data_IF_247853020247
#
_entry.id   IF_247853020247
#
_cell.length_a   1.000
_cell.length_b   1.000
_cell.length_c   1.000
_cell.angle_alpha   90.00
_cell.angle_beta   90.00
_cell.angle_gamma   90.00
#
_symmetry.space_group_name_H-M   'P 1'
#
loop_
_entity.id
_entity.type
_entity.pdbx_description
1 polymer ?
#
# COMPACT_ATOMS: atom_id res chain seq x y z
N UNK A 1 16.74 -4.32 -8.39
CA UNK A 1 15.57 -3.84 -7.58
C UNK A 1 14.15 -3.83 -8.99
N UNK A 2 13.57 -4.63 -8.06
CA UNK A 2 12.23 -4.86 -8.65
C UNK A 2 11.07 -3.79 -8.17
N UNK A 3 10.91 -2.68 -7.76
CA UNK A 3 10.25 -1.73 -7.30
C UNK A 3 8.59 -1.32 -7.62
N UNK A 4 7.64 -1.63 -7.41
CA UNK A 4 6.43 -1.25 -7.43
C UNK A 4 5.61 -0.28 -6.59
N UNK A 5 5.51 0.54 -6.93
CA UNK A 5 4.78 1.53 -6.07
C UNK A 5 2.85 1.39 -6.24
N UNK A 6 2.15 1.30 -4.84
CA UNK A 6 1.17 0.99 -4.92
C UNK A 6 0.13 2.17 -4.40
N UNK A 7 -0.47 2.85 -5.24
CA UNK A 7 -0.79 4.69 -4.46
C UNK A 7 -1.55 5.22 -5.47
N UNK A 8 -1.98 6.43 -4.50
CA UNK A 8 -2.86 7.04 -4.51
C UNK A 8 -2.40 8.69 -4.95
N UNK A 9 -2.92 9.26 -6.54
CA UNK A 9 -2.75 10.25 -7.12
C UNK A 9 -3.14 11.43 -6.46
N UNK A 10 -3.59 11.27 -5.13
CA UNK A 10 -3.67 13.23 -4.12
C UNK A 10 -3.18 12.45 -2.70
N UNK A 11 -2.43 11.27 -2.68
CA UNK A 11 -1.45 10.93 -1.31
C UNK A 11 -0.56 11.64 -1.62
N UNK A 12 -0.23 12.45 -0.15
CA UNK A 12 1.11 13.43 -0.55
C UNK A 12 2.56 12.15 -0.64
N UNK A 13 2.19 11.26 0.27
CA UNK A 13 3.25 10.10 0.84
C UNK A 13 3.40 9.46 -0.45
N UNK A 14 2.56 8.83 -1.49
CA UNK A 14 2.85 8.38 -2.58
C UNK A 14 3.95 9.33 -3.75
N UNK A 15 3.71 10.56 -3.59
CA UNK A 15 4.05 11.71 -4.26
C UNK A 15 5.44 11.65 -3.99
N UNK A 16 5.43 11.65 -2.84
CA UNK A 16 7.07 11.87 -1.94
C UNK A 16 7.90 9.83 -2.18
N UNK A 17 6.88 9.12 -2.60
CA UNK A 17 7.73 8.02 -2.75
C UNK A 17 8.33 8.18 -4.21
N UNK A 18 7.69 8.29 -5.03
CA UNK A 18 7.69 8.39 -6.24
C UNK A 18 9.32 9.34 -6.55
N UNK A 19 9.45 10.89 -6.06
CA UNK A 19 9.81 11.46 -6.01
C UNK A 19 11.46 10.53 -5.38
N UNK A 20 11.59 10.12 -4.66
CA UNK A 20 12.44 9.58 -4.15
C UNK A 20 13.42 8.47 -5.20
N UNK A 21 12.64 8.00 -5.64
CA UNK A 21 13.17 6.56 -6.62
C UNK A 21 13.41 7.46 -7.68
N UNK A 22 13.29 8.50 -7.93
CA UNK A 22 13.06 9.14 -9.62
C UNK A 22 14.40 9.79 -9.30
N UNK A 23 14.80 10.71 -8.34
CA UNK A 23 15.77 11.19 -7.72
C UNK A 23 16.97 10.31 -7.58
N UNK A 24 16.66 9.33 -7.14
CA UNK A 24 18.02 8.50 -7.05
C UNK A 24 18.15 7.02 -8.65
N UNK A 25 16.78 7.70 -9.53
CA UNK A 25 16.95 7.17 -10.92
C UNK A 25 17.02 5.52 -10.70
N UNK A 26 15.71 5.01 -10.05
CA UNK A 26 15.49 3.96 -9.50
C UNK A 26 14.46 3.77 -10.06
N UNK A 27 14.08 2.95 -11.20
CA UNK A 27 12.86 2.98 -12.31
C UNK A 27 11.72 1.92 -11.05
N UNK A 28 11.17 1.78 -11.69
CA UNK A 28 9.63 1.60 -10.85
C UNK A 28 8.69 1.69 -11.65
N UNK A 29 7.89 0.62 -11.28
CA UNK A 29 6.24 0.48 -11.51
C UNK A 29 5.48 1.38 -10.50
N UNK A 30 4.28 1.61 -11.63
CA UNK A 30 3.13 2.80 -10.67
C UNK A 30 1.77 2.18 -10.74
N UNK A 31 1.06 1.71 -9.46
CA UNK A 31 0.08 0.94 -9.88
C UNK A 31 -1.01 1.87 -9.03
N UNK A 32 -1.95 2.51 -9.47
CA UNK A 32 -2.98 2.91 -8.86
C UNK A 32 -3.93 1.91 -8.35
N UNK A 33 -4.11 2.14 -6.62
CA UNK A 33 -4.52 1.17 -5.76
C UNK A 33 -6.20 1.38 -6.95
N UNK A 34 -6.92 2.79 -6.48
CA UNK A 34 -8.31 2.98 -6.48
C UNK A 34 -8.97 2.14 -7.92
N UNK A 35 -8.34 2.39 -9.10
CA UNK A 35 -8.34 1.67 -10.49
C UNK A 35 -8.10 0.38 -10.47
N UNK A 36 -6.85 -0.59 -9.79
CA UNK A 36 -6.74 -1.52 -9.61
C UNK A 36 -6.21 -2.37 -8.52
N UNK A 37 -6.33 -1.55 -7.57
CA UNK A 37 -6.75 -2.42 -5.91
C UNK A 37 -4.91 -3.40 -5.94
N UNK A 38 -5.09 -4.51 -4.95
CA UNK A 38 -4.15 -5.24 -5.17
C UNK A 38 -4.65 -7.26 -5.52
N UNK A 39 -3.85 -7.52 -6.69
CA UNK A 39 -3.91 -8.88 -6.67
C UNK A 39 -3.83 -9.79 -5.57
N UNK A 40 -4.55 -11.11 -5.28
CA UNK A 40 -4.44 -11.53 -4.46
C UNK A 40 -3.14 -11.95 -4.05
N UNK A 41 -2.56 -12.32 -4.99
CA UNK A 41 -0.73 -12.65 -4.67
C UNK A 41 -0.19 -11.60 -4.05
N UNK A 42 -0.66 -10.30 -4.65
CA UNK A 42 0.02 -9.05 -4.19
C UNK A 42 -0.20 -8.89 -3.21
N UNK A 43 -1.39 -8.40 -2.35
CA UNK A 43 -2.27 -8.42 -1.27
C UNK A 43 -1.08 -9.33 -0.01
N UNK A 44 -0.89 -11.01 -0.16
CA UNK A 44 -0.80 -12.04 0.53
C UNK A 44 0.99 -11.61 0.64
N UNK A 45 1.65 -10.83 -0.23
CA UNK A 45 2.89 -11.04 -0.60
C UNK A 45 3.12 -9.79 0.91
N UNK A 46 2.46 -8.66 0.81
CA UNK A 46 2.60 -7.12 1.07
C UNK A 46 2.06 -7.43 2.79
N UNK A 47 0.83 -8.54 2.91
CA UNK A 47 0.10 -8.67 4.35
C UNK A 47 1.60 -9.50 5.07
N UNK A 48 2.01 -10.18 4.30
CA UNK A 48 3.20 -11.09 5.39
C UNK A 48 3.97 -10.39 5.88
N UNK A 49 4.44 -9.37 5.20
CA UNK A 49 5.81 -8.20 6.10
C UNK A 49 5.16 -6.70 6.40
N UNK A 50 4.13 -6.78 5.92
CA UNK A 50 3.96 -6.03 7.22
C UNK A 50 2.12 -5.84 7.82
N UNK A 51 1.79 -6.99 7.40
CA UNK A 51 0.99 -6.98 8.39
C UNK A 51 -0.49 -6.46 8.08
N UNK A 52 -1.71 -7.03 8.12
CA UNK A 52 -3.10 -6.65 7.81
C UNK A 52 -3.33 -4.91 8.42
N UNK A 53 -2.47 -4.73 9.98
CA UNK A 53 -3.77 -3.75 10.47
C UNK A 53 -2.89 -2.59 9.96
N UNK A 54 -1.60 -2.66 9.71
CA UNK A 54 -1.14 -1.34 8.61
C UNK A 54 -1.33 -1.48 7.20
N UNK A 55 -2.11 -1.84 6.57
CA UNK A 55 -2.61 -2.03 5.37
C UNK A 55 -4.08 -1.44 5.23
N UNK A 56 -4.51 -1.44 6.18
CA UNK A 56 -5.60 -0.64 6.28
C UNK A 56 -5.51 0.71 7.13
N UNK A 57 -6.24 1.99 6.47
CA UNK A 57 -6.48 3.20 6.67
C UNK A 57 -7.93 3.29 7.51
N UNK A 58 -7.63 3.25 8.85
CA UNK A 58 -8.27 3.37 9.69
C UNK A 58 -9.31 4.80 9.97
N UNK A 59 -8.48 5.98 9.52
CA UNK A 59 -9.30 7.02 9.38
C UNK A 59 -9.69 7.61 7.99
N UNK A 60 -9.96 7.06 7.13
CA UNK A 60 -10.73 7.22 5.90
C UNK A 60 -12.21 7.14 6.24
N UNK A 61 -13.20 7.78 5.50
CA UNK A 61 -14.10 7.40 5.29
C UNK A 61 -14.95 6.60 4.74
N UNK A 62 -14.33 5.49 4.23
CA UNK A 62 -14.71 4.50 3.38
C UNK A 62 -14.42 3.75 5.04
N UNK A 63 -13.51 3.71 5.65
CA UNK A 63 -13.49 2.68 7.23
C UNK A 63 -14.65 2.78 7.91
N UNK A 64 -15.11 3.97 8.06
CA UNK A 64 -16.39 4.31 8.77
C UNK A 64 -17.67 3.96 8.10
N UNK A 65 -17.67 4.28 6.99
CA UNK A 65 -18.91 4.35 6.42
C UNK A 65 -19.38 2.77 6.14
N UNK A 66 -18.15 1.81 5.98
CA UNK A 66 -18.18 0.07 5.98
C UNK A 66 -18.24 -0.15 7.76
N UNK A 67 -18.43 0.47 8.28
CA UNK A 67 -18.34 0.06 9.73
C UNK A 67 -17.41 -1.24 9.92
N UNK A 68 -16.30 -1.26 9.13
CA UNK A 68 -15.35 -1.62 9.50
C UNK A 68 -14.84 -2.30 11.22
N UNK A 69 -14.64 -1.08 11.92
CA UNK A 69 -14.12 -1.82 13.92
C UNK A 69 -15.57 -2.74 14.30
N UNK A 70 -16.91 -2.78 13.09
CA UNK A 70 -17.13 -4.10 13.88
C UNK A 70 -17.89 -5.30 13.13
N UNK A 71 -16.88 -5.68 12.40
CA UNK A 71 -16.89 -6.79 11.59
C UNK A 71 -15.67 -7.75 12.34
N UNK A 72 -15.67 -9.07 11.50
CA UNK A 72 -14.83 -9.65 11.98
C UNK A 72 -13.59 -9.19 11.27
N UNK A 73 -12.44 -10.02 11.57
CA UNK A 73 -11.27 -9.54 10.49
C UNK A 73 -11.53 -10.38 9.09
N UNK A 74 -11.92 -11.91 9.17
CA UNK A 74 -12.01 -11.98 7.71
C UNK A 74 -13.04 -11.23 6.73
N UNK A 75 -13.85 -10.79 7.81
CA UNK A 75 -15.02 -9.65 6.88
C UNK A 75 -14.26 -8.57 6.11
N UNK A 76 -13.63 -8.43 7.55
CA UNK A 76 -12.56 -6.70 6.87
C UNK A 76 -11.44 -7.03 5.67
N UNK A 77 -10.83 -8.19 5.88
CA UNK A 77 -10.25 -8.61 4.65
C UNK A 77 -11.14 -8.31 3.62
N UNK A 78 -11.79 -9.47 3.32
CA UNK A 78 -12.54 -9.40 1.99
C UNK A 78 -12.63 -7.67 1.53
N UNK A 79 -13.70 -6.74 2.68
CA UNK A 79 -13.52 -5.27 2.30
C UNK A 79 -12.63 -4.70 1.88
N UNK A 80 -11.42 -4.93 2.56
CA UNK A 80 -10.44 -4.36 1.80
C UNK A 80 -9.81 -4.66 1.08
N UNK A 81 -9.97 -5.64 0.27
CA UNK A 81 -9.96 -6.20 -1.19
C UNK A 81 -10.88 -5.52 -2.07
N UNK A 82 -12.38 -5.58 -1.83
CA UNK A 82 -13.37 -4.83 -2.52
C UNK A 82 -13.03 -3.55 -2.62
N UNK A 83 -12.77 -3.02 -1.58
CA UNK A 83 -12.73 -1.16 -1.82
C UNK A 83 -11.16 -0.85 -1.46
N UNK A 84 -10.74 -0.17 -2.66
CA UNK A 84 -9.28 -0.43 -2.54
C UNK A 84 -9.02 0.72 -1.43
N UNK A 85 -9.99 2.21 -1.68
CA UNK A 85 -9.91 3.24 -0.77
C UNK A 85 -9.35 2.84 0.17
N UNK A 86 -9.63 1.60 1.24
CA UNK A 86 -9.18 1.50 2.44
C UNK A 86 -7.78 0.78 2.89
N UNK A 87 -7.05 0.95 1.94
CA UNK A 87 -5.26 1.03 1.60
C UNK A 87 -4.26 2.13 2.40
N UNK A 88 -3.92 2.14 3.41
CA UNK A 88 -3.05 3.13 3.06
C UNK A 88 -2.08 3.18 2.00
N UNK A 89 -1.55 4.40 2.05
CA UNK A 89 -0.75 4.15 0.64
C UNK A 89 0.27 5.38 0.94
N UNK A 90 1.77 5.04 0.13
CA UNK A 90 2.12 4.42 -0.77
C UNK A 90 2.47 2.95 0.11
N UNK A 91 2.09 1.77 -0.68
CA UNK A 91 2.51 0.79 -0.50
C UNK A 91 3.84 0.41 -1.30
N UNK A 92 4.81 -0.01 -1.62
CA UNK A 92 6.20 0.15 -1.39
C UNK A 92 6.53 -1.53 -1.78
N UNK A 93 6.89 -2.22 -2.59
CA UNK A 93 6.86 -3.52 -2.08
C UNK A 93 8.27 -3.63 -3.53
N UNK A 94 9.39 -4.30 -2.84
CA UNK A 94 10.61 -4.80 -3.91
C UNK A 94 10.65 -6.42 -3.65
N UNK A 95 10.16 -7.19 -4.47
CA UNK A 95 10.22 -8.32 -4.39
C UNK A 95 9.55 -9.07 -3.19
N UNK A 96 10.48 -9.40 -2.16
CA UNK A 96 9.54 -10.29 -0.65
C UNK A 96 9.38 -9.14 0.02
N UNK A 97 10.06 -7.76 -0.21
CA UNK A 97 9.94 -7.18 1.02
C UNK A 97 9.30 -5.85 0.46
N UNK A 98 8.69 -5.95 1.25
CA UNK A 98 7.32 -4.02 1.21
C UNK A 98 7.59 -3.39 2.45
N UNK A 99 6.39 -1.97 1.91
CA UNK A 99 7.02 -1.15 3.34
C UNK A 99 5.40 -0.43 3.20
N UNK A 100 5.23 0.30 4.07
CA UNK A 100 3.40 1.40 3.84
C UNK A 100 4.68 2.52 4.46
N UNK A 101 3.60 3.41 3.66
CA UNK A 101 4.38 5.32 3.66
C UNK A 101 5.35 5.59 3.37
N UNK A 102 5.63 6.74 3.79
CA UNK A 102 7.29 7.36 3.58
C UNK A 102 7.94 6.57 4.28
N UNK A 103 8.84 5.61 3.43
CA UNK A 103 10.07 5.21 4.80
C UNK A 103 10.91 4.85 3.59
N UNK A 104 11.93 5.98 3.44
CA UNK A 104 13.30 6.41 2.61
C UNK A 104 14.63 5.39 3.81
N UNK A 105 14.51 5.38 4.54
CA UNK A 105 15.55 4.68 5.45
C UNK A 105 15.45 3.22 5.05
N UNK A 106 14.32 2.78 4.92
CA UNK A 106 14.52 1.44 4.79
C UNK A 106 14.69 0.96 2.95
N UNK A 107 14.13 1.66 2.32
CA UNK A 107 14.72 1.94 0.82
C UNK A 107 15.91 2.19 0.43
N UNK A 108 16.76 2.97 1.46
CA UNK A 108 18.22 3.09 1.38
C UNK A 108 18.66 1.75 1.29
N UNK A 109 18.09 0.57 1.91
CA UNK A 109 19.06 0.08 2.61
C UNK A 109 18.63 -1.55 1.62
N UNK A 110 18.03 -1.07 0.52
CA UNK A 110 17.45 -2.00 -0.36
C UNK A 110 18.67 -2.09 -1.73
N UNK A 111 19.18 -0.79 -1.79
CA UNK A 111 20.36 0.00 -2.50
C UNK A 111 21.62 -1.42 -2.73
#
# INVERSE_FOLDING_TARGET
>A
MNIQIFGKKKCFDTKKAERWFKERRIKYQYIDVPSKGLSPREYQSVKQKVGFEALVNTKCRAYEELHMAYITPDAQEEKLLEYPELFNTPIVRNGKEATVGYCPDVWAKWE
#
